data_IF_804790520174
#
_entry.id   IF_804790520174
#
_cell.length_a   1.000
_cell.length_b   1.000
_cell.length_c   1.000
_cell.angle_alpha   90.00
_cell.angle_beta   90.00
_cell.angle_gamma   90.00
#
_symmetry.space_group_name_H-M   'P 1'
#
loop_
_entity.id
_entity.type
_entity.pdbx_description
1 polymer ?
#
# COMPACT_ATOMS: atom_id res chain seq x y z
N UNK A 1 21.71 13.70 -0.24
CA UNK A 1 20.11 13.93 -0.65
C UNK A 1 19.35 13.97 -2.07
N UNK A 2 17.95 13.04 -1.86
CA UNK A 2 17.71 13.03 -3.22
C UNK A 2 17.10 14.45 -3.82
N UNK A 3 17.30 15.03 -4.68
CA UNK A 3 16.64 15.69 -5.67
C UNK A 3 15.12 16.40 -5.15
N UNK A 4 14.91 17.66 -5.38
CA UNK A 4 13.47 17.79 -4.27
C UNK A 4 11.72 16.83 -4.83
N UNK A 5 12.26 16.68 -6.35
CA UNK A 5 11.05 15.82 -7.14
C UNK A 5 11.28 14.54 -6.71
N UNK A 6 12.48 13.89 -6.32
CA UNK A 6 12.06 13.16 -6.15
C UNK A 6 11.76 12.46 -4.46
N UNK A 7 12.14 13.87 -3.88
CA UNK A 7 11.93 13.45 -2.08
C UNK A 7 10.35 13.72 -1.85
N UNK A 8 9.74 13.94 -3.11
CA UNK A 8 8.70 14.36 -3.32
C UNK A 8 7.89 12.37 -3.85
N UNK A 9 8.29 12.49 -5.02
CA UNK A 9 8.11 11.10 -4.84
C UNK A 9 8.12 10.09 -4.33
N UNK A 10 9.03 10.28 -3.54
CA UNK A 10 8.98 8.91 -2.48
C UNK A 10 8.44 9.41 -1.14
N UNK A 11 7.89 10.33 -0.65
CA UNK A 11 6.58 10.52 -0.03
C UNK A 11 5.74 10.37 -0.60
N UNK A 12 5.17 10.21 -2.08
CA UNK A 12 3.94 9.76 -2.29
C UNK A 12 4.30 8.44 -2.00
N UNK A 13 4.58 8.05 -2.82
CA UNK A 13 4.95 6.30 -2.29
C UNK A 13 4.40 5.85 -0.93
N UNK A 14 5.26 6.31 -0.05
CA UNK A 14 5.02 5.93 0.85
C UNK A 14 3.54 6.24 1.86
N UNK A 15 3.11 7.13 1.11
CA UNK A 15 1.55 7.99 1.69
C UNK A 15 0.57 6.61 1.23
N UNK A 16 0.93 6.46 -0.23
CA UNK A 16 0.39 5.34 -0.74
C UNK A 16 0.03 3.96 -0.68
N UNK A 17 1.13 3.58 0.10
CA UNK A 17 1.71 2.13 0.88
C UNK A 17 1.00 2.42 2.05
N UNK A 18 0.69 3.63 2.68
CA UNK A 18 0.55 4.02 3.88
C UNK A 18 -1.42 3.52 3.85
N UNK A 19 -1.91 4.27 2.80
CA UNK A 19 -3.18 4.00 2.44
C UNK A 19 -3.60 2.61 2.58
N UNK A 20 -2.84 1.99 1.82
CA UNK A 20 -2.94 0.25 1.75
C UNK A 20 -2.63 -0.46 2.59
N UNK A 21 -2.27 -0.21 3.25
CA UNK A 21 -1.90 -0.59 4.46
C UNK A 21 -3.04 -0.71 5.36
N UNK A 22 -3.44 0.12 5.86
CA UNK A 22 -4.53 0.70 7.02
C UNK A 22 -5.97 0.54 6.32
N UNK A 23 -5.93 0.80 4.78
CA UNK A 23 -7.36 -0.08 4.11
C UNK A 23 -7.59 -1.49 4.24
N UNK A 24 -6.23 -2.00 4.05
CA UNK A 24 -5.86 -3.89 4.25
C UNK A 24 -6.22 -3.99 5.87
N UNK A 25 -5.98 -2.92 7.15
CA UNK A 25 -6.49 -3.43 8.27
C UNK A 25 -8.03 -3.93 8.15
N UNK A 26 -8.44 -2.09 7.81
CA UNK A 26 -10.04 -2.31 7.76
C UNK A 26 -10.92 -3.50 7.42
N UNK A 27 -10.41 -3.83 6.02
CA UNK A 27 -10.51 -4.74 5.20
C UNK A 27 -10.76 -6.25 6.37
N UNK A 28 -9.70 -6.35 7.30
CA UNK A 28 -9.23 -7.48 8.00
C UNK A 28 -10.50 -7.72 9.13
N UNK A 29 -10.50 -6.23 9.77
CA UNK A 29 -11.49 -5.99 10.59
C UNK A 29 -12.87 -6.20 10.29
N UNK A 30 -13.52 -5.92 9.07
CA UNK A 30 -14.44 -6.18 8.21
C UNK A 30 -14.98 -7.55 8.60
N UNK A 31 -13.85 -8.65 7.80
CA UNK A 31 -14.34 -9.82 7.79
C UNK A 31 -14.18 -10.23 8.73
N UNK A 32 -13.15 -10.15 10.04
CA UNK A 32 -14.04 -10.74 11.41
C UNK A 32 -15.23 -10.55 11.45
N UNK A 33 -16.03 -9.08 11.45
CA UNK A 33 -17.07 -8.99 11.97
C UNK A 33 -18.16 -10.07 11.21
N UNK A 34 -17.93 -10.13 9.49
CA UNK A 34 -18.67 -11.20 8.77
C UNK A 34 -18.48 -12.30 9.44
N UNK A 35 -17.31 -12.66 9.60
CA UNK A 35 -17.23 -14.23 10.38
C UNK A 35 -17.87 -14.67 11.39
N UNK A 36 -17.98 -13.74 12.36
CA UNK A 36 -19.00 -13.91 13.66
C UNK A 36 -20.49 -13.63 13.26
N UNK A 37 -20.76 -13.34 12.22
CA UNK A 37 -21.92 -13.42 11.85
C UNK A 37 -22.14 -14.41 10.97
N UNK A 38 -21.43 -15.15 10.66
CA UNK A 38 -21.49 -16.88 10.08
C UNK A 38 -21.92 -16.69 8.55
N UNK A 39 -21.13 -15.32 7.91
CA UNK A 39 -20.90 -15.09 6.14
C UNK A 39 -19.57 -15.65 6.25
N UNK A 40 -18.98 -16.61 6.30
CA UNK A 40 -17.83 -16.68 5.96
C UNK A 40 -17.45 -16.89 4.50
N UNK A 41 -18.01 -17.09 3.21
CA UNK A 41 -17.67 -17.09 2.15
C UNK A 41 -17.81 -15.47 1.70
N UNK A 42 -17.99 -13.96 2.67
CA UNK A 42 -17.87 -12.73 2.34
C UNK A 42 -16.93 -12.44 3.42
N UNK A 43 -16.77 -12.89 4.58
CA UNK A 43 -15.22 -12.56 4.61
C UNK A 43 -14.17 -13.35 4.00
N UNK A 44 -14.45 -14.22 3.76
CA UNK A 44 -12.80 -14.74 2.83
C UNK A 44 -12.60 -13.63 1.58
N UNK A 45 -13.33 -13.12 1.38
CA UNK A 45 -13.49 -12.37 -0.04
C UNK A 45 -12.84 -11.29 0.57
N UNK A 46 -13.11 -10.41 1.15
CA UNK A 46 -12.40 -9.08 1.74
C UNK A 46 -11.33 -9.73 2.67
N UNK A 47 -10.86 -10.64 2.74
CA UNK A 47 -9.60 -11.21 3.30
C UNK A 47 -8.83 -11.39 1.56
N UNK A 48 -9.36 -11.88 0.62
CA UNK A 48 -8.73 -11.91 -0.39
C UNK A 48 -8.01 -10.00 -0.90
N UNK A 49 -9.30 -9.07 -0.76
CA UNK A 49 -8.83 -7.78 -1.51
C UNK A 49 -7.93 -7.50 -0.41
N UNK A 50 -7.79 -7.73 1.06
CA UNK A 50 -6.87 -7.23 2.00
C UNK A 50 -5.51 -7.70 1.46
N UNK A 51 -5.03 -9.12 0.96
CA UNK A 51 -4.04 -9.75 0.70
C UNK A 51 -3.55 -8.93 -0.40
N UNK A 52 -4.82 -8.56 -1.20
CA UNK A 52 -3.99 -8.19 -2.91
C UNK A 52 -3.71 -6.37 -2.39
N UNK A 53 -4.27 -6.10 -1.60
CA UNK A 53 -3.69 -4.34 -0.87
C UNK A 53 -2.26 -4.21 -0.48
N UNK A 54 -2.03 -5.99 0.72
CA UNK A 54 -0.52 -5.85 0.98
C UNK A 54 0.16 -6.11 -0.35
N UNK A 55 0.24 -7.22 -0.98
CA UNK A 55 1.25 -7.24 -1.86
C UNK A 55 1.32 -5.85 -3.08
N UNK A 56 0.46 -4.64 -2.83
CA UNK A 56 1.06 -3.55 -3.55
C UNK A 56 1.80 -2.82 -2.67
N UNK A 57 1.20 -2.90 -1.63
CA UNK A 57 1.99 -1.62 -0.65
C UNK A 57 3.00 -2.19 -0.22
N UNK A 58 3.45 -3.92 0.04
CA UNK A 58 5.21 -4.18 -0.22
C UNK A 58 5.90 -3.51 -1.72
N UNK A 59 5.28 -3.36 -2.60
CA UNK A 59 5.78 -3.24 -3.92
C UNK A 59 5.94 -1.24 -3.89
N UNK A 60 5.40 -0.88 -3.92
CA UNK A 60 5.44 0.77 -3.37
C UNK A 60 6.05 0.87 -2.33
N UNK A 61 6.45 0.46 -1.04
CA UNK A 61 7.88 0.61 -0.10
C UNK A 61 8.48 0.25 -0.39
N UNK A 62 8.91 -0.71 -1.69
CA UNK A 62 10.12 -1.21 -2.10
C UNK A 62 10.57 0.30 -3.24
N UNK A 63 9.94 0.70 -3.78
CA UNK A 63 10.05 1.20 -5.12
C UNK A 63 10.36 2.77 -4.09
N UNK A 64 9.69 3.14 -3.28
CA UNK A 64 10.03 4.09 -1.74
C UNK A 64 11.47 4.61 -1.98
N UNK A 65 12.02 3.08 -1.28
CA UNK A 65 12.77 3.03 -0.91
C UNK A 65 14.32 2.82 -1.70
N UNK A 66 13.94 2.21 -3.24
CA UNK A 66 14.82 2.89 -4.23
C UNK A 66 14.77 3.97 -4.85
N UNK A 67 13.53 4.73 -4.75
CA UNK A 67 13.94 6.53 -4.87
C UNK A 67 14.89 6.97 -3.47
N UNK A 68 14.61 6.82 -2.27
CA UNK A 68 15.42 7.24 -1.57
C UNK A 68 16.89 6.98 -1.75
N UNK A 69 17.29 5.84 -2.23
CA UNK A 69 18.78 5.63 -2.51
C UNK A 69 19.11 6.04 -4.03
N UNK A 70 18.79 6.05 -4.79
CA UNK A 70 18.55 7.29 -5.58
C UNK A 70 19.07 6.20 -7.24
N UNK A 71 18.56 5.05 -7.02
CA UNK A 71 18.19 3.81 -8.13
C UNK A 71 17.05 4.52 -8.83
N UNK A 72 15.60 5.10 -8.47
CA UNK A 72 14.85 5.85 -9.29
C UNK A 72 14.47 7.30 -9.01
N UNK A 73 14.88 7.82 -10.16
CA UNK A 73 14.39 8.99 -10.07
C UNK A 73 13.58 9.68 -11.52
N UNK A 74 12.66 10.82 -10.23
CA UNK A 74 11.95 11.52 -11.54
C UNK A 74 12.36 12.11 -12.18
N UNK A 75 12.14 12.13 -13.87
CA UNK A 75 12.41 12.65 -15.08
C UNK A 75 11.84 14.14 -14.58
N UNK A 76 12.46 15.55 -14.96
CA UNK A 76 12.14 16.80 -15.08
C UNK A 76 10.53 16.58 -16.13
N UNK A 77 9.73 17.06 -15.68
CA UNK A 77 9.01 17.47 -17.02
C UNK A 77 9.37 18.66 -18.31
N UNK A 78 9.58 18.43 -19.31
CA UNK A 78 9.49 19.67 -20.65
C UNK A 78 9.14 20.54 -20.33
#
# INVERSE_FOLDING_TARGET
PPPKTSQQLCRDLKEAAALLKWSGVDLMQAAARLSEAGQEDEAKELLKIAASYQAVEDRLAGYADEVRDQRITRAKPE
#
